data_IF_890597990266
#
_entry.id   IF_890597990266
#
_cell.length_a   1.000
_cell.length_b   1.000
_cell.length_c   1.000
_cell.angle_alpha   90.00
_cell.angle_beta   90.00
_cell.angle_gamma   90.00
#
_symmetry.space_group_name_H-M   'P 1'
#
loop_
_entity.id
_entity.type
_entity.pdbx_description
1 polymer ?
#
# COMPACT_ATOMS: atom_id res chain seq x y z
N UNK A 1 2.13 -2.08 6.75
CA UNK A 1 2.45 -3.06 5.89
C UNK A 1 3.47 -2.72 4.86
N UNK A 2 3.87 -3.89 3.96
CA UNK A 2 4.70 -3.61 2.73
C UNK A 2 3.52 -4.47 1.43
N UNK A 3 3.84 -3.92 0.02
CA UNK A 3 2.98 -4.30 -0.80
C UNK A 3 2.61 -5.56 -0.87
N UNK A 4 3.86 -6.52 -0.59
CA UNK A 4 4.06 -8.16 -0.89
C UNK A 4 3.38 -8.44 0.18
N UNK A 5 3.40 -8.25 1.54
CA UNK A 5 2.35 -8.85 2.48
C UNK A 5 1.04 -8.28 2.38
N UNK A 6 0.51 -7.30 2.00
CA UNK A 6 -0.82 -7.32 1.69
C UNK A 6 -1.67 -8.13 0.39
N UNK A 7 -1.09 -8.18 -0.88
CA UNK A 7 -1.33 -9.46 -1.75
C UNK A 7 -1.18 -10.67 -1.45
N UNK A 8 0.01 -11.40 -0.47
CA UNK A 8 -0.05 -12.32 0.06
C UNK A 8 -1.59 -12.43 0.64
N UNK A 9 -2.48 -11.59 1.80
CA UNK A 9 -3.34 -11.17 2.75
C UNK A 9 -4.71 -11.17 2.04
N UNK A 10 -4.60 -10.25 0.91
CA UNK A 10 -5.99 -10.53 0.23
C UNK A 10 -6.06 -10.46 -1.34
N UNK A 11 -5.54 -11.62 -1.60
CA UNK A 11 -5.35 -12.32 -3.10
C UNK A 11 -6.57 -12.45 -3.83
N UNK A 12 -6.25 -11.87 -4.70
CA UNK A 12 -7.78 -11.75 -5.47
C UNK A 12 -8.40 -10.57 -5.20
N UNK A 13 -8.63 -9.93 -4.05
CA UNK A 13 -9.10 -9.03 -3.75
C UNK A 13 -8.64 -7.50 -4.19
N UNK A 14 -9.62 -7.00 -4.61
CA UNK A 14 -9.49 -4.84 -4.73
C UNK A 14 -9.42 -4.71 -3.30
N UNK A 15 -7.81 -3.96 -2.81
CA UNK A 15 -8.15 -3.32 -1.70
C UNK A 15 -7.76 -1.85 -1.70
N UNK A 16 -8.65 -0.95 -0.60
CA UNK A 16 -7.79 0.37 -0.50
C UNK A 16 -6.72 0.73 0.08
N UNK A 17 -5.73 1.48 -0.35
CA UNK A 17 -5.24 1.57 0.59
C UNK A 17 -4.75 3.17 1.22
N UNK A 18 -4.33 3.26 2.67
CA UNK A 18 -3.71 4.63 3.41
C UNK A 18 -2.33 4.74 3.33
N UNK A 19 -1.61 5.88 2.32
CA UNK A 19 -0.37 5.84 3.06
C UNK A 19 0.23 6.51 3.91
N UNK A 20 0.36 5.83 5.42
CA UNK A 20 1.08 6.38 6.46
C UNK A 20 2.02 7.64 6.15
N UNK A 21 3.03 6.70 5.61
CA UNK A 21 4.20 7.88 5.55
C UNK A 21 4.66 7.43 3.70
N UNK A 22 4.88 8.91 3.40
CA UNK A 22 5.54 9.48 2.15
C UNK A 22 7.16 9.87 1.89
N UNK A 23 7.62 10.15 0.57
CA UNK A 23 8.67 10.17 0.16
C UNK A 23 9.09 10.42 -1.05
N UNK A 24 9.49 12.07 -1.52
CA UNK A 24 9.59 11.58 -2.84
C UNK A 24 11.20 11.82 -2.93
N UNK A 25 11.60 10.99 -4.28
CA UNK A 25 13.12 11.15 -4.55
C UNK A 25 12.80 11.08 -6.02
N UNK A 26 13.55 12.59 -6.79
CA UNK A 26 13.33 13.28 -8.40
C UNK A 26 11.37 13.14 -8.46
N UNK A 27 11.05 13.11 -9.24
CA UNK A 27 9.79 12.68 -10.21
C UNK A 27 8.91 11.47 -9.42
N UNK A 28 9.21 11.07 -8.55
CA UNK A 28 8.97 9.38 -7.99
C UNK A 28 8.55 9.98 -6.51
N UNK A 29 7.42 9.64 -6.41
CA UNK A 29 6.58 10.03 -4.55
C UNK A 29 6.88 7.97 -3.94
N UNK A 30 7.23 7.72 -3.31
CA UNK A 30 7.47 6.69 -2.75
C UNK A 30 6.53 6.44 -1.38
N UNK A 31 5.82 5.52 -1.07
CA UNK A 31 4.87 4.84 0.33
C UNK A 31 5.48 4.16 0.98
N UNK A 32 5.84 4.19 1.88
CA UNK A 32 6.94 3.60 2.43
C UNK A 32 6.52 2.55 3.79
N UNK A 33 5.45 3.23 4.46
CA UNK A 33 4.02 2.34 5.16
C UNK A 33 3.18 2.82 4.55
N UNK A 34 2.01 1.56 4.13
CA UNK A 34 0.69 1.33 3.94
C UNK A 34 -0.30 0.53 4.77
N UNK A 35 -1.60 0.98 5.18
CA UNK A 35 -2.51 0.20 5.53
C UNK A 35 -3.86 -0.13 4.62
N UNK A 36 -4.51 -1.43 5.06
CA UNK A 36 -5.54 -1.46 4.41
C UNK A 36 -7.09 -1.05 5.30
N UNK A 37 -7.74 -0.02 4.03
CA UNK A 37 -8.31 0.44 4.62
C UNK A 37 -9.79 -0.43 4.33
N UNK A 38 -10.23 -0.69 3.42
CA UNK A 38 -11.19 -1.38 2.72
C UNK A 38 -10.66 -2.74 1.94
N UNK A 39 -11.45 -3.95 1.68
CA UNK A 39 -11.32 -4.86 0.22
C UNK A 39 -13.02 -5.10 -0.07
N UNK A 40 -12.77 -5.79 -1.27
CA UNK A 40 -14.07 -5.97 -1.93
C UNK A 40 -13.31 -7.10 -2.86
#
# INVERSE_FOLDING_TARGET
MNWIDIRKSYPNKWVVLEGLKTRKQGNQKYYDNISVMESF
#
